data_IF_395625127624
#
_entry.id   IF_395625127624
#
_cell.length_a   1.000
_cell.length_b   1.000
_cell.length_c   1.000
_cell.angle_alpha   90.00
_cell.angle_beta   90.00
_cell.angle_gamma   90.00
#
_symmetry.space_group_name_H-M   'P 1'
#
loop_
_entity.id
_entity.type
_entity.pdbx_description
1 polymer ?
#
# COMPACT_ATOMS: atom_id res chain seq x y z
N UNK A 1 -8.95 -4.31 25.45
CA UNK A 1 -7.52 -4.36 25.98
C UNK A 1 -6.83 -3.52 24.34
N UNK A 2 -7.39 -4.32 23.30
CA UNK A 2 -6.70 -3.67 22.00
C UNK A 2 -7.25 -2.23 21.40
N UNK A 3 -8.58 -2.37 22.29
CA UNK A 3 -9.13 -0.75 21.38
C UNK A 3 -8.94 0.44 21.82
N UNK A 4 -8.08 0.26 22.67
CA UNK A 4 -7.44 0.93 23.90
C UNK A 4 -5.96 1.88 23.34
N UNK A 5 -5.75 0.87 23.47
CA UNK A 5 -4.06 1.44 22.63
C UNK A 5 -4.39 2.09 20.93
N UNK A 6 -5.28 1.72 20.22
CA UNK A 6 -5.93 2.62 18.82
C UNK A 6 -6.15 3.67 19.05
N UNK A 7 -7.22 4.15 20.63
CA UNK A 7 -7.47 5.31 20.77
C UNK A 7 -6.80 6.68 20.82
N UNK A 8 -5.86 5.65 21.86
CA UNK A 8 -4.33 6.83 21.62
C UNK A 8 -3.21 7.15 21.04
N UNK A 9 -3.76 6.11 20.13
CA UNK A 9 -2.76 6.42 18.89
C UNK A 9 -3.13 7.38 17.55
N UNK A 10 -4.41 8.10 17.73
CA UNK A 10 -4.93 8.60 16.92
C UNK A 10 -4.00 10.11 16.49
N UNK A 11 -3.52 10.23 15.23
CA UNK A 11 -2.74 10.90 14.80
C UNK A 11 -3.31 12.22 14.81
N UNK A 12 -2.92 13.60 15.61
CA UNK A 12 -3.28 14.50 15.54
C UNK A 12 -3.12 15.02 13.86
N UNK A 13 -4.67 15.34 13.99
CA UNK A 13 -4.75 16.30 12.00
C UNK A 13 -3.79 16.86 11.70
N UNK A 14 -3.13 16.56 10.77
CA UNK A 14 -2.45 17.50 10.35
C UNK A 14 -2.27 17.96 9.18
N UNK A 15 -2.77 19.68 9.48
CA UNK A 15 -3.81 20.47 8.63
C UNK A 15 -3.05 21.15 7.88
N UNK A 16 -1.17 21.20 8.05
CA UNK A 16 -0.41 22.09 7.51
C UNK A 16 0.70 21.13 7.02
N UNK A 17 1.52 21.65 5.43
CA UNK A 17 2.79 20.61 5.74
C UNK A 17 3.82 22.06 5.78
N UNK A 18 4.81 21.33 6.71
CA UNK A 18 6.01 21.94 6.63
C UNK A 18 7.56 21.85 6.23
N UNK A 19 8.18 22.48 5.63
CA UNK A 19 9.49 22.28 4.84
C UNK A 19 10.39 23.33 5.38
N UNK A 20 11.71 22.25 5.55
CA UNK A 20 12.72 23.22 6.43
C UNK A 20 13.97 22.74 5.73
N UNK A 21 14.85 23.72 5.03
CA UNK A 21 16.30 23.06 4.76
C UNK A 21 17.10 24.04 4.24
N UNK A 22 18.32 24.03 3.90
CA UNK A 22 19.62 24.76 3.73
C UNK A 22 19.46 24.54 2.04
N UNK A 23 19.49 25.91 1.27
CA UNK A 23 19.52 25.70 -0.33
C UNK A 23 21.49 26.04 -0.11
N UNK A 24 22.24 25.36 -1.53
CA UNK A 24 23.33 25.78 -1.91
C UNK A 24 23.23 25.37 -2.93
N UNK A 25 23.39 26.42 -4.42
CA UNK A 25 23.37 26.27 -5.85
C UNK A 25 24.16 27.26 -6.27
N UNK A 26 24.58 27.04 -7.47
CA UNK A 26 25.15 28.23 -8.55
C UNK A 26 24.05 28.30 -9.50
N UNK A 27 22.65 27.70 -9.59
CA UNK A 27 22.02 27.95 -10.22
C UNK A 27 21.09 29.23 -9.57
N UNK A 28 20.38 29.97 -10.79
CA UNK A 28 19.71 31.39 -10.67
C UNK A 28 18.15 30.77 -10.46
N UNK A 29 17.65 29.80 -10.59
CA UNK A 29 16.50 29.00 -10.45
C UNK A 29 16.08 27.40 -9.95
N UNK A 30 16.13 27.88 -8.40
CA UNK A 30 15.97 26.49 -7.80
C UNK A 30 14.64 26.09 -7.47
N UNK A 31 14.13 24.71 -7.33
CA UNK A 31 13.08 24.12 -6.59
C UNK A 31 12.65 23.90 -5.59
N UNK A 32 11.97 24.58 -4.43
CA UNK A 32 11.85 25.23 -3.40
C UNK A 32 10.85 23.50 -2.91
N UNK A 33 9.82 23.83 -2.99
CA UNK A 33 8.79 23.22 -2.58
C UNK A 33 7.33 22.83 -3.40
N UNK A 34 6.85 21.92 -3.35
CA UNK A 34 5.43 21.91 -3.56
C UNK A 34 4.29 21.78 -2.88
N UNK A 35 2.97 22.51 -2.95
CA UNK A 35 2.41 22.19 -1.46
C UNK A 35 0.87 22.56 -2.49
N UNK A 36 -0.33 22.04 -2.17
CA UNK A 36 -1.30 22.06 -2.05
C UNK A 36 -1.94 22.83 -1.44
N UNK A 37 -2.92 24.42 -1.86
CA UNK A 37 -3.62 25.63 -1.30
C UNK A 37 -5.02 25.44 -1.42
N UNK A 38 -5.82 25.41 -0.37
CA UNK A 38 -7.03 25.70 -0.82
C UNK A 38 -7.37 27.54 -1.12
N UNK A 39 -7.95 27.26 -1.97
CA UNK A 39 -7.86 29.08 -2.13
C UNK A 39 -9.05 29.50 -1.29
N UNK A 40 -8.78 30.75 -0.80
CA UNK A 40 -9.43 31.39 0.22
C UNK A 40 -8.91 31.07 2.17
N UNK A 41 -8.74 29.73 1.84
CA UNK A 41 -8.56 29.79 3.50
C UNK A 41 -7.17 29.11 3.75
N UNK A 42 -6.58 28.47 2.49
CA UNK A 42 -4.93 28.13 3.12
C UNK A 42 -4.43 29.63 3.34
N UNK A 43 -3.04 29.39 4.48
CA UNK A 43 -2.24 30.73 4.51
C UNK A 43 -0.69 30.01 4.46
N UNK A 44 0.11 30.78 3.50
CA UNK A 44 1.06 30.64 3.03
C UNK A 44 2.56 31.30 4.02
N UNK A 45 3.17 30.62 5.10
CA UNK A 45 3.98 31.03 5.67
C UNK A 45 5.12 30.91 5.44
N UNK A 46 6.41 31.62 5.47
CA UNK A 46 7.73 31.45 4.78
C UNK A 46 8.78 32.63 5.56
N UNK A 47 9.83 31.70 5.87
CA UNK A 47 11.21 32.34 6.58
C UNK A 47 12.23 32.14 5.80
N UNK A 48 12.37 33.03 4.82
CA UNK A 48 14.12 32.87 4.30
C UNK A 48 15.30 33.78 5.14
N UNK A 49 16.60 33.19 5.25
CA UNK A 49 17.67 34.10 5.51
C UNK A 49 18.69 33.50 4.46
N UNK A 50 18.90 34.96 3.94
CA UNK A 50 20.54 34.99 3.08
C UNK A 50 21.29 36.15 3.38
N UNK A 51 22.45 35.60 2.85
CA UNK A 51 23.20 36.95 2.83
C UNK A 51 23.07 38.07 1.99
N UNK A 52 22.94 39.18 2.31
CA UNK A 52 22.61 40.96 2.22
C UNK A 52 23.22 41.03 0.71
N UNK A 53 24.51 40.79 0.45
CA UNK A 53 25.37 40.53 -0.64
C UNK A 53 24.81 39.54 -1.99
N UNK A 54 23.83 39.00 -2.30
CA UNK A 54 22.56 38.52 -3.19
C UNK A 54 21.73 39.46 -3.71
N UNK A 55 21.71 40.89 -3.19
CA UNK A 55 20.30 41.25 -3.78
C UNK A 55 18.76 41.35 -3.11
N UNK A 56 17.93 41.61 -3.61
CA UNK A 56 16.34 41.30 -3.23
C UNK A 56 16.36 39.45 -4.05
N UNK A 57 16.16 38.87 -3.69
CA UNK A 57 15.58 37.76 -3.81
C UNK A 57 13.75 37.27 -4.09
N UNK A 58 13.55 36.55 -5.28
CA UNK A 58 12.11 36.46 -5.23
C UNK A 58 11.57 34.84 -5.38
N UNK A 59 10.60 34.95 -4.60
CA UNK A 59 10.07 33.30 -5.00
C UNK A 59 9.00 33.48 -5.98
N UNK A 60 8.81 32.61 -6.60
CA UNK A 60 7.80 32.04 -7.74
C UNK A 60 6.77 31.02 -7.48
N UNK A 61 5.49 31.12 -7.52
CA UNK A 61 4.53 29.85 -7.09
C UNK A 61 3.88 29.77 -8.32
N UNK A 62 4.19 28.45 -8.60
CA UNK A 62 3.35 28.08 -10.50
C UNK A 62 2.46 26.89 -10.34
N UNK A 63 1.33 27.25 -10.10
CA UNK A 63 0.45 26.38 -10.30
C UNK A 63 0.46 25.21 -11.30
N UNK A 64 0.61 24.05 -11.14
CA UNK A 64 0.80 22.71 -11.58
C UNK A 64 -0.43 22.25 -12.95
N UNK A 65 -0.29 23.20 -13.81
CA UNK A 65 -0.66 23.22 -15.39
C UNK A 65 0.08 23.08 -16.33
N UNK A 66 0.12 22.69 -17.63
CA UNK A 66 0.78 22.88 -19.06
C UNK A 66 1.45 24.17 -19.11
N UNK A 67 0.72 25.13 -18.93
CA UNK A 67 1.53 26.27 -19.49
C UNK A 67 2.25 26.93 -18.29
N UNK A 68 1.89 26.29 -16.83
CA UNK A 68 2.99 27.05 -15.68
C UNK A 68 4.06 26.17 -15.62
N UNK A 69 3.75 25.45 -14.23
CA UNK A 69 4.97 24.26 -14.00
C UNK A 69 5.63 23.66 -14.78
N UNK A 70 4.91 22.73 -16.06
CA UNK A 70 5.32 21.98 -16.65
C UNK A 70 6.26 22.87 -18.12
N UNK A 71 5.88 23.93 -17.93
CA UNK A 71 6.54 24.51 -18.93
C UNK A 71 7.55 25.43 -18.72
N UNK A 72 7.60 25.83 -17.15
CA UNK A 72 9.31 26.50 -16.32
C UNK A 72 9.91 25.04 -16.03
N UNK A 73 9.93 24.04 -15.15
CA UNK A 73 10.32 22.46 -14.92
C UNK A 73 11.23 22.43 -16.26
N UNK A 74 12.32 22.18 -15.44
CA UNK A 74 13.47 21.20 -17.00
C UNK A 74 12.95 22.32 -18.07
N UNK A 75 13.05 23.64 -18.02
CA UNK A 75 12.77 24.08 -19.63
C UNK A 75 14.36 25.12 -19.76
N UNK A 76 14.41 24.91 -21.23
CA UNK A 76 15.45 25.84 -21.53
C UNK A 76 15.56 27.53 -21.65
N UNK A 77 14.47 27.90 -20.77
CA UNK A 77 13.58 28.93 -21.04
C UNK A 77 14.97 29.95 -19.73
N UNK A 78 14.86 31.18 -20.36
CA UNK A 78 15.65 32.07 -19.83
C UNK A 78 14.62 32.39 -18.25
N UNK A 79 15.53 33.24 -17.47
CA UNK A 79 14.78 33.83 -16.05
C UNK A 79 13.53 34.30 -16.70
N UNK A 80 13.79 35.37 -17.23
CA UNK A 80 12.58 36.50 -18.18
C UNK A 80 11.30 35.05 -18.85
N UNK A 81 11.51 34.70 -19.41
CA UNK A 81 10.89 34.18 -20.16
C UNK A 81 10.03 32.97 -19.59
N UNK A 82 10.73 32.62 -17.84
CA UNK A 82 9.95 31.89 -16.62
C UNK A 82 9.05 32.50 -15.94
N UNK A 83 9.73 34.04 -15.63
CA UNK A 83 8.46 34.93 -15.05
C UNK A 83 7.73 35.34 -15.99
N UNK A 84 7.46 35.33 -16.81
CA UNK A 84 6.38 35.83 -18.04
C UNK A 84 5.29 34.97 -17.85
N UNK A 85 5.30 33.28 -17.96
CA UNK A 85 4.60 32.20 -17.40
C UNK A 85 3.38 33.06 -16.31
N UNK A 86 3.86 33.80 -15.11
CA UNK A 86 3.17 33.99 -13.85
C UNK A 86 2.11 35.27 -14.22
N UNK A 87 0.92 35.28 -13.58
CA UNK A 87 0.00 35.78 -13.65
C UNK A 87 0.59 36.82 -12.42
N UNK A 88 0.99 38.43 -12.83
CA UNK A 88 1.06 39.33 -11.46
C UNK A 88 -0.30 39.54 -10.85
N UNK A 89 -1.38 39.34 -11.36
CA UNK A 89 -2.91 39.42 -10.50
C UNK A 89 -3.31 38.31 -9.46
N UNK A 90 -2.55 37.12 -9.48
CA UNK A 90 -2.89 36.14 -9.11
C UNK A 90 -1.73 35.96 -7.58
N UNK A 91 -0.71 36.92 -7.21
CA UNK A 91 -0.09 36.88 -6.30
C UNK A 91 0.96 36.00 -6.29
N UNK A 92 1.27 35.85 -7.26
CA UNK A 92 2.16 34.32 -7.95
C UNK A 92 4.18 34.59 -7.43
N UNK A 93 4.05 36.52 -7.40
CA UNK A 93 5.84 36.39 -7.45
C UNK A 93 5.56 37.37 -5.82
N UNK A 94 6.57 37.17 -5.53
CA UNK A 94 6.66 37.47 -3.83
C UNK A 94 8.41 37.96 -3.63
N UNK A 95 8.25 39.25 -3.61
CA UNK A 95 10.08 39.85 -3.44
C UNK A 95 10.27 39.64 -1.60
N UNK A 96 11.37 39.13 -1.64
CA UNK A 96 12.10 39.60 -0.21
C UNK A 96 12.44 40.31 0.10
N UNK A 97 11.62 41.05 1.10
CA UNK A 97 12.33 42.29 1.50
C UNK A 97 12.89 41.95 3.23
N UNK A 98 13.49 42.43 3.51
CA UNK A 98 13.96 42.78 4.86
C UNK A 98 13.04 43.00 5.99
N UNK A 99 12.21 43.68 5.74
CA UNK A 99 10.99 43.67 6.84
C UNK A 99 10.30 42.66 7.72
N UNK A 100 10.25 42.82 8.78
CA UNK A 100 10.11 41.34 9.46
C UNK A 100 8.76 40.96 9.08
N UNK A 101 8.29 39.74 9.01
CA UNK A 101 6.91 39.19 9.04
C UNK A 101 6.13 39.40 10.38
N UNK A 102 5.32 39.51 9.99
CA UNK A 102 4.43 39.77 11.55
C UNK A 102 3.90 38.04 11.30
N UNK A 103 4.56 37.56 12.83
CA UNK A 103 4.54 36.22 12.89
C UNK A 103 3.38 36.17 13.12
N UNK A 104 2.02 35.67 13.12
CA UNK A 104 0.48 35.23 12.98
C UNK A 104 0.70 33.71 13.85
N UNK A 105 1.65 33.31 15.11
CA UNK A 105 1.32 32.13 15.49
C UNK A 105 -0.10 31.83 16.13
N UNK A 106 -0.78 30.89 14.79
CA UNK A 106 -1.88 30.30 15.14
C UNK A 106 -2.32 29.27 14.16
N UNK A 107 -0.88 28.87 13.82
CA UNK A 107 -0.69 27.19 12.65
C UNK A 107 -0.51 25.72 13.40
N UNK A 108 -1.35 24.77 13.19
CA UNK A 108 -1.10 23.42 14.53
C UNK A 108 0.51 23.57 13.31
N UNK A 109 1.88 22.92 14.12
CA UNK A 109 2.83 22.44 13.70
C UNK A 109 2.58 21.51 12.41
N UNK A 110 2.91 21.63 11.18
CA UNK A 110 2.22 20.90 9.79
C UNK A 110 3.64 19.74 10.03
N UNK A 111 4.56 19.46 11.13
CA UNK A 111 5.38 18.57 11.18
C UNK A 111 4.85 16.92 11.49
N UNK A 112 5.09 16.56 10.38
CA UNK A 112 4.79 15.23 9.98
C UNK A 112 6.28 14.50 10.69
N UNK A 113 5.81 13.13 10.98
CA UNK A 113 7.00 12.59 11.19
C UNK A 113 7.47 11.32 10.26
N UNK A 114 8.59 11.78 9.23
CA UNK A 114 8.87 11.29 8.21
C UNK A 114 9.38 9.71 8.37
N UNK A 115 10.13 9.39 9.53
CA UNK A 115 10.40 8.29 10.06
C UNK A 115 9.25 7.15 10.37
N UNK A 116 8.02 7.46 11.00
CA UNK A 116 6.99 6.60 11.58
C UNK A 116 6.06 6.44 10.09
N UNK A 117 6.14 7.55 8.97
CA UNK A 117 5.26 7.46 7.61
C UNK A 117 5.85 5.77 7.02
N UNK A 118 7.23 6.33 7.06
CA UNK A 118 8.58 5.26 6.48
C UNK A 118 8.06 3.80 7.06
N UNK A 119 7.82 3.72 8.38
CA UNK A 119 7.82 2.32 9.23
C UNK A 119 6.60 2.15 8.75
N UNK A 120 5.70 2.57 8.86
CA UNK A 120 4.42 2.18 8.58
C UNK A 120 3.77 1.51 7.21
N UNK A 121 4.73 2.07 6.43
CA UNK A 121 4.79 1.41 4.47
C UNK A 121 5.53 0.33 4.60
N UNK A 122 6.13 0.18 5.50
CA UNK A 122 6.92 -1.35 5.21
C UNK A 122 6.19 -2.33 5.98
N UNK A 123 5.72 -1.92 7.84
CA UNK A 123 5.05 -2.86 7.54
C UNK A 123 3.80 -3.18 7.21
N UNK A 124 3.06 -2.19 6.60
CA UNK A 124 2.24 -2.84 5.12
C UNK A 124 2.66 -3.49 3.98
N UNK A 125 3.35 -2.88 3.28
CA UNK A 125 4.26 -4.17 2.72
C UNK A 125 4.18 -5.55 2.97
N UNK A 126 4.91 -5.55 4.30
CA UNK A 126 4.55 -7.21 5.12
C UNK A 126 3.77 -7.41 5.15
N UNK A 127 3.21 -6.83 6.04
CA UNK A 127 1.42 -7.82 5.79
C UNK A 127 0.57 -7.70 4.95
N UNK A 128 0.88 -7.30 3.44
CA UNK A 128 0.18 -7.79 2.39
C UNK A 128 0.70 -8.90 1.93
N UNK A 129 2.28 -9.06 1.99
CA UNK A 129 2.74 -10.04 1.45
C UNK A 129 2.63 -11.84 2.01
N UNK A 130 2.60 -11.24 3.67
CA UNK A 130 2.19 -12.32 4.41
C UNK A 130 1.21 -13.02 4.51
N UNK A 131 -0.16 -12.00 4.18
CA UNK A 131 -1.37 -12.60 4.25
C UNK A 131 -2.19 -13.27 2.89
N UNK A 132 -1.33 -13.03 1.77
CA UNK A 132 -1.48 -13.67 0.32
C UNK A 132 -0.43 -14.94 0.18
N UNK A 133 0.44 -14.75 0.80
CA UNK A 133 0.91 -16.14 1.45
C UNK A 133 0.29 -17.52 2.44
N UNK A 134 -0.61 -16.72 3.37
CA UNK A 134 -1.44 -17.13 4.07
C UNK A 134 -2.46 -18.03 3.20
N UNK A 135 -3.04 -17.06 2.49
CA UNK A 135 -4.10 -17.36 2.01
C UNK A 135 -3.72 -18.99 1.13
N UNK A 136 -2.45 -18.47 0.04
CA UNK A 136 -2.06 -19.63 -0.57
C UNK A 136 -2.10 -21.13 0.20
N UNK A 137 -1.51 -20.81 1.47
CA UNK A 137 -1.23 -21.92 2.19
C UNK A 137 -2.50 -22.72 2.18
N UNK A 138 -3.53 -21.98 3.06
CA UNK A 138 -5.00 -22.35 3.24
C UNK A 138 -5.44 -22.99 1.67
N UNK A 139 -5.56 -22.53 0.99
CA UNK A 139 -5.82 -22.65 -0.35
C UNK A 139 -5.39 -24.42 -1.14
N UNK A 140 -4.46 -24.35 -0.95
CA UNK A 140 -3.67 -25.63 -0.77
C UNK A 140 -3.79 -26.54 0.48
N UNK A 141 -4.59 -26.04 1.24
CA UNK A 141 -5.58 -27.27 2.69
C UNK A 141 -3.92 -27.31 3.72
N UNK A 142 -2.79 -26.73 3.57
CA UNK A 142 -2.32 -26.53 4.55
C UNK A 142 -2.54 -26.34 6.23
N UNK A 143 -2.63 -27.20 7.09
CA UNK A 143 -3.18 -27.32 8.45
C UNK A 143 -4.42 -27.46 9.01
N UNK A 144 -5.51 -27.51 7.65
CA UNK A 144 -6.91 -27.87 7.17
C UNK A 144 -7.63 -28.71 6.84
N UNK A 145 -6.39 -29.60 5.74
CA UNK A 145 -6.78 -30.95 5.46
C UNK A 145 -5.76 -31.49 5.16
N UNK A 146 -4.34 -30.86 5.20
CA UNK A 146 -3.13 -31.55 5.22
C UNK A 146 -2.17 -30.69 6.05
N UNK A 147 -1.40 -32.02 6.73
CA UNK A 147 -0.34 -31.86 7.70
C UNK A 147 0.62 -31.11 6.85
N UNK A 148 1.49 -31.84 5.76
CA UNK A 148 2.60 -31.15 4.95
C UNK A 148 2.65 -30.80 3.32
N UNK A 149 3.55 -30.05 3.21
CA UNK A 149 3.31 -29.83 1.58
C UNK A 149 4.46 -30.13 0.84
N UNK A 150 4.10 -30.73 -0.28
CA UNK A 150 5.33 -31.20 -1.22
C UNK A 150 6.82 -30.10 -1.36
N UNK A 151 7.64 -30.83 -1.06
CA UNK A 151 9.18 -29.70 -1.28
C UNK A 151 8.76 -29.28 -2.72
N UNK A 152 8.65 -29.73 -3.87
CA UNK A 152 8.34 -28.88 -5.10
C UNK A 152 7.26 -27.62 -4.50
N UNK A 153 6.09 -27.58 -4.31
CA UNK A 153 5.21 -26.86 -3.96
C UNK A 153 5.64 -26.03 -2.51
N UNK A 154 6.13 -26.19 -1.98
CA UNK A 154 6.99 -24.84 -0.80
C UNK A 154 8.21 -24.44 -1.94
N UNK A 155 9.15 -24.82 -2.41
CA UNK A 155 10.27 -23.82 -3.36
C UNK A 155 9.70 -23.35 -4.66
N UNK A 156 7.85 -23.52 -5.09
CA UNK A 156 7.63 -22.85 -5.96
C UNK A 156 6.61 -21.76 -4.90
N UNK A 157 6.07 -21.64 -3.86
CA UNK A 157 5.74 -20.83 -2.95
C UNK A 157 6.94 -19.82 -2.33
N UNK A 158 8.02 -20.65 -2.25
CA UNK A 158 9.52 -19.51 -1.77
C UNK A 158 9.77 -18.35 -2.70
N UNK A 159 9.89 -19.32 -3.91
CA UNK A 159 10.01 -18.57 -4.88
C UNK A 159 9.09 -17.16 -5.39
N UNK A 160 7.52 -17.49 -5.51
CA UNK A 160 6.88 -16.60 -5.67
C UNK A 160 6.60 -15.49 -4.50
N UNK A 161 6.79 -15.50 -3.06
CA UNK A 161 7.30 -15.09 -1.76
C UNK A 161 8.52 -13.39 -2.18
N UNK A 162 9.68 -14.56 -2.88
CA UNK A 162 10.92 -13.60 -2.71
C UNK A 162 10.38 -12.90 -3.87
N UNK A 163 9.61 -13.21 -5.14
CA UNK A 163 9.56 -12.37 -5.96
C UNK A 163 8.35 -10.73 -5.84
N UNK A 164 7.89 -11.32 -5.15
CA UNK A 164 6.96 -10.21 -4.30
C UNK A 164 7.29 -9.16 -3.17
N UNK A 165 8.75 -9.61 -2.31
CA UNK A 165 9.39 -8.95 -1.68
C UNK A 165 9.84 -8.06 -3.08
N UNK A 166 10.82 -8.67 -3.56
CA UNK A 166 11.50 -7.92 -4.53
C UNK A 166 10.65 -7.13 -5.35
N UNK A 167 9.84 -7.41 -5.53
CA UNK A 167 8.91 -6.20 -6.36
C UNK A 167 8.21 -4.70 -5.42
N UNK A 168 8.09 -5.58 -4.29
CA UNK A 168 7.89 -4.31 -3.14
C UNK A 168 8.93 -3.20 -2.57
N UNK A 169 10.20 -3.91 -2.60
CA UNK A 169 12.10 -3.32 -2.50
C UNK A 169 11.74 -2.43 -3.88
N UNK A 170 11.90 -3.17 -4.67
CA UNK A 170 11.80 -2.23 -6.10
C UNK A 170 11.03 -0.63 -6.28
N UNK A 171 9.51 -1.27 -6.16
CA UNK A 171 8.69 -0.05 -5.66
C UNK A 171 9.14 1.14 -4.57
N UNK A 172 9.75 0.93 -3.70
CA UNK A 172 10.38 1.55 -2.70
C UNK A 172 11.68 2.30 -3.39
N UNK A 173 12.27 1.54 -3.77
CA UNK A 173 13.64 2.04 -4.29
C UNK A 173 13.57 2.97 -5.76
N UNK A 174 12.10 2.96 -6.07
CA UNK A 174 11.57 3.73 -7.50
C UNK A 174 11.03 5.11 -6.98
N UNK A 175 10.45 5.46 -6.00
CA UNK A 175 9.85 6.10 -5.14
C UNK A 175 11.13 6.79 -4.78
N UNK A 176 12.38 6.48 -4.11
CA UNK A 176 13.37 7.13 -3.21
C UNK A 176 13.82 7.70 -4.82
N UNK A 177 14.28 6.81 -5.54
CA UNK A 177 15.56 7.81 -7.22
C UNK A 177 14.87 7.98 -7.75
N UNK A 178 13.81 7.69 -8.14
CA UNK A 178 12.97 7.77 -9.80
C UNK A 178 12.35 8.97 -9.33
N UNK A 179 11.47 9.27 -8.34
CA UNK A 179 10.45 10.00 -8.42
C UNK A 179 11.65 11.87 -8.07
N UNK A 180 10.76 12.29 -9.07
CA UNK A 180 11.26 13.80 -8.96
C UNK A 180 10.01 14.52 -8.25
N UNK A 181 10.52 15.24 -7.10
CA UNK A 181 9.99 16.16 -5.87
C UNK A 181 9.08 16.95 -6.63
N UNK A 182 9.60 17.60 -7.20
CA UNK A 182 8.78 19.11 -8.22
C UNK A 182 8.08 18.51 -9.09
N UNK A 183 7.84 17.11 -9.63
CA UNK A 183 6.57 16.32 -10.23
C UNK A 183 5.62 15.77 -9.59
N UNK A 184 4.18 16.14 -9.96
CA UNK A 184 3.36 15.00 -9.58
C UNK A 184 3.28 13.38 -10.04
N UNK A 185 4.08 12.36 -9.74
CA UNK A 185 4.07 11.26 -9.98
C UNK A 185 3.29 10.57 -9.15
N UNK A 186 2.82 9.76 -9.45
CA UNK A 186 2.23 8.65 -8.55
C UNK A 186 2.63 7.50 -8.39
N UNK A 187 2.50 6.85 -7.24
CA UNK A 187 2.69 5.38 -7.15
C UNK A 187 1.99 4.45 -8.34
N UNK A 188 0.75 4.73 -8.67
CA UNK A 188 -0.09 3.96 -9.37
C UNK A 188 0.36 4.38 -10.96
N UNK A 189 1.14 5.11 -11.21
CA UNK A 189 1.79 5.15 -12.73
C UNK A 189 3.01 4.94 -13.15
N UNK A 190 4.11 4.08 -11.67
CA UNK A 190 4.78 3.45 -11.99
C UNK A 190 4.92 1.89 -12.44
N UNK A 191 5.88 1.55 -13.14
CA UNK A 191 5.66 0.54 -13.48
C UNK A 191 5.97 -0.62 -13.15
N UNK A 192 6.63 -0.72 -11.50
CA UNK A 192 6.70 -1.34 -10.51
C UNK A 192 5.00 -1.77 -10.06
N UNK A 193 4.36 -0.67 -9.82
CA UNK A 193 2.89 -1.24 -9.71
C UNK A 193 1.85 -1.88 -10.38
N UNK A 194 1.96 -1.82 -11.71
CA UNK A 194 1.82 -2.78 -12.92
C UNK A 194 2.41 -3.94 -12.89
N UNK A 195 3.78 -4.20 -12.27
CA UNK A 195 4.10 -5.54 -12.08
C UNK A 195 3.41 -6.18 -11.08
N UNK A 196 4.05 -5.41 -9.76
CA UNK A 196 2.76 -6.05 -8.55
C UNK A 196 1.40 -6.39 -8.62
N UNK A 197 0.79 -5.74 -9.10
CA UNK A 197 -0.81 -5.81 -9.68
C UNK A 197 -0.66 -7.42 -10.65
N UNK A 198 0.12 -7.36 -11.49
CA UNK A 198 -0.31 -8.84 -12.46
C UNK A 198 -0.04 -9.66 -12.28
N UNK A 199 1.74 -9.87 -11.15
CA UNK A 199 1.61 -10.64 -10.03
C UNK A 199 0.47 -11.22 -8.97
N UNK A 200 -0.27 -10.16 -8.29
CA UNK A 200 -1.43 -10.57 -7.76
C UNK A 200 -2.66 -11.05 -8.57
N UNK A 201 -3.17 -10.96 -9.77
CA UNK A 201 -3.93 -12.04 -10.73
C UNK A 201 -2.96 -13.08 -10.75
N UNK A 202 -2.07 -13.36 -10.94
CA UNK A 202 -1.17 -14.40 -11.02
C UNK A 202 -1.12 -15.71 -9.57
N UNK A 203 -0.96 -14.77 -8.55
CA UNK A 203 -1.25 -15.35 -7.30
C UNK A 203 -2.83 -16.01 -6.90
N UNK A 204 -3.82 -15.02 -7.34
CA UNK A 204 -4.69 -15.27 -7.42
C UNK A 204 -5.55 -16.53 -8.02
N UNK A 205 -4.92 -16.68 -9.74
CA UNK A 205 -4.96 -18.02 -10.36
C UNK A 205 -4.61 -18.72 -9.69
N UNK A 206 -3.89 -19.06 -8.96
CA UNK A 206 -3.06 -19.83 -8.35
C UNK A 206 -4.03 -20.25 -7.02
N UNK A 207 -4.30 -19.18 -6.33
CA UNK A 207 -5.04 -19.31 -5.29
C UNK A 207 -6.27 -20.16 -5.59
N UNK A 208 -7.04 -19.62 -6.65
CA UNK A 208 -8.36 -20.66 -7.20
C UNK A 208 -7.94 -21.79 -7.66
N UNK A 209 -7.17 -22.41 -8.33
CA UNK A 209 -6.50 -23.25 -9.03
C UNK A 209 -6.02 -24.37 -7.83
N UNK A 210 -5.89 -23.92 -6.62
CA UNK A 210 -5.06 -24.46 -5.95
C UNK A 210 -6.90 -25.00 -4.80
N UNK A 211 -7.75 -24.14 -4.82
CA UNK A 211 -8.70 -23.98 -3.94
C UNK A 211 -9.84 -25.51 -4.38
N UNK A 212 -9.72 -25.02 -5.79
CA UNK A 212 -10.93 -25.87 -6.53
C UNK A 212 -10.18 -27.26 -6.30
N UNK A 213 -8.60 -27.60 -6.54
CA UNK A 213 -8.29 -29.04 -6.36
C UNK A 213 -8.75 -29.38 -4.85
N UNK A 214 -8.00 -28.21 -4.25
CA UNK A 214 -8.79 -28.81 -2.56
C UNK A 214 -10.12 -29.20 -2.26
N UNK A 215 -11.08 -28.92 -3.00
CA UNK A 215 -12.32 -28.84 -2.99
C UNK A 215 -12.87 -30.17 -3.10
N UNK A 216 -12.10 -30.34 -4.83
CA UNK A 216 -12.35 -32.02 -4.92
C UNK A 216 -11.86 -33.29 -4.62
N UNK A 217 -10.82 -32.92 -3.67
CA UNK A 217 -9.93 -33.96 -2.87
C UNK A 217 -10.65 -33.78 -1.66
N UNK A 218 -11.19 -33.11 -1.02
CA UNK A 218 -11.63 -32.97 0.36
C UNK A 218 -13.00 -32.57 0.68
N UNK A 219 -14.18 -33.46 0.16
CA UNK A 219 -15.79 -32.43 0.01
C UNK A 219 -16.34 -32.35 1.10
N UNK A 220 -15.94 -33.09 1.76
CA UNK A 220 -16.46 -32.62 4.03
C UNK A 220 -16.13 -31.21 3.81
N UNK A 221 -14.87 -30.49 3.36
CA UNK A 221 -15.03 -28.70 3.97
C UNK A 221 -15.02 -28.20 2.78
N UNK A 222 -15.79 -28.89 1.61
CA UNK A 222 -16.34 -27.96 0.53
C UNK A 222 -17.10 -26.51 0.71
N UNK A 223 -17.67 -26.56 1.56
CA UNK A 223 -18.62 -25.26 2.49
C UNK A 223 -17.98 -23.99 2.51
N UNK A 224 -16.70 -24.45 3.38
CA UNK A 224 -15.24 -23.81 3.67
C UNK A 224 -14.53 -22.77 2.68
N UNK A 225 -14.40 -23.95 1.80
CA UNK A 225 -13.45 -23.40 0.70
C UNK A 225 -14.03 -22.96 -0.14
N UNK A 226 -15.59 -23.05 -0.70
CA UNK A 226 -16.02 -22.05 -1.28
C UNK A 226 -16.22 -20.87 -0.71
N UNK A 227 -16.64 -20.72 0.03
CA UNK A 227 -16.74 -19.68 1.28
C UNK A 227 -15.39 -18.59 1.14
N UNK A 228 -14.39 -19.50 1.52
CA UNK A 228 -12.26 -18.98 1.42
C UNK A 228 -12.71 -18.41 -0.50
N UNK A 229 -13.03 -18.90 -1.10
CA UNK A 229 -12.89 -18.52 -2.25
C UNK A 229 -13.19 -17.66 -2.67
N UNK A 230 -14.72 -17.49 -2.45
CA UNK A 230 -15.30 -16.01 -3.11
C UNK A 230 -15.49 -14.94 -2.68
N UNK A 231 -15.25 -14.88 -1.20
CA UNK A 231 -14.94 -13.81 -0.15
C UNK A 231 -13.62 -13.26 -0.48
N UNK A 232 -12.01 -14.18 -0.61
CA UNK A 232 -11.06 -14.32 -0.85
C UNK A 232 -10.82 -13.43 -2.03
N UNK A 233 -11.44 -13.58 -3.13
CA UNK A 233 -10.69 -13.03 -4.40
C UNK A 233 -10.88 -11.96 -4.51
N UNK A 234 -12.54 -11.03 -3.72
CA UNK A 234 -12.20 -9.75 -3.55
C UNK A 234 -10.57 -9.23 -3.32
N UNK A 235 -10.35 -9.57 -2.22
CA UNK A 235 -9.33 -9.02 -1.72
C UNK A 235 -7.91 -9.31 -2.78
N UNK A 236 -7.65 -10.21 -3.49
CA UNK A 236 -6.77 -10.04 -4.99
C UNK A 236 -7.12 -9.20 -6.02
N UNK A 237 -8.39 -9.11 -6.33
CA UNK A 237 -8.70 -7.98 -7.25
C UNK A 237 -9.01 -6.89 -7.11
N UNK A 238 -8.90 -6.22 -5.46
CA UNK A 238 -8.55 -4.56 -4.93
C UNK A 238 -7.79 -4.27 -5.57
N UNK A 239 -6.28 -4.95 -5.64
CA UNK A 239 -5.04 -3.94 -5.99
C UNK A 239 -5.16 -3.82 -7.25
N UNK A 240 -5.67 -4.58 -8.47
CA UNK A 240 -5.94 -4.17 -9.98
C UNK A 240 -6.92 -3.33 -10.38
N UNK A 241 -7.85 -3.41 -9.17
CA UNK A 241 -8.92 -2.37 -9.30
C UNK A 241 -8.43 -1.38 -8.82
N UNK A 242 -7.97 -0.40 -7.97
CA UNK A 242 -7.60 0.69 -7.36
C UNK A 242 -6.56 1.19 -8.39
N UNK A 243 -5.81 0.72 -8.76
CA UNK A 243 -4.94 1.02 -9.56
C UNK A 243 -5.52 1.59 -11.00
N UNK A 244 -6.39 0.93 -11.59
CA UNK A 244 -7.56 1.47 -12.40
C UNK A 244 -8.34 2.49 -12.28
N UNK A 245 -9.01 2.71 -10.69
CA UNK A 245 -9.62 3.74 -10.08
C UNK A 245 -8.35 5.09 -10.01
N UNK A 246 -7.34 4.54 -9.59
CA UNK A 246 -6.22 5.63 -9.18
C UNK A 246 -5.88 6.45 -10.53
N UNK A 247 -5.20 5.70 -11.72
CA UNK A 247 -4.91 6.66 -12.99
C UNK A 247 -6.33 7.14 -14.02
N UNK A 248 -7.15 6.43 -13.84
CA UNK A 248 -8.75 6.85 -14.38
C UNK A 248 -9.80 7.79 -14.09
N UNK A 249 -9.83 7.42 -12.85
CA UNK A 249 -10.81 8.17 -11.89
C UNK A 249 -10.81 9.48 -10.67
N UNK A 250 -9.98 9.19 -10.23
CA UNK A 250 -9.07 10.10 -9.14
C UNK A 250 -8.08 11.30 -9.86
N UNK A 251 -8.50 12.34 -9.05
CA UNK A 251 -7.42 13.69 -9.68
C UNK A 251 -6.51 13.87 -8.81
N UNK A 252 -5.22 14.09 -9.28
CA UNK A 252 -3.98 13.89 -8.63
C UNK A 252 -3.95 14.13 -7.01
N UNK A 253 -4.44 15.50 -6.87
CA UNK A 253 -4.36 16.16 -5.53
C UNK A 253 -5.45 15.21 -4.34
N UNK A 254 -6.11 14.56 -4.45
CA UNK A 254 -6.77 13.59 -3.65
C UNK A 254 -6.44 12.10 -3.59
N UNK A 255 -5.50 11.71 -4.81
CA UNK A 255 -5.10 10.52 -5.28
C UNK A 255 -4.52 9.48 -3.91
N UNK A 256 -3.67 10.16 -3.54
CA UNK A 256 -2.09 9.55 -2.26
C UNK A 256 -3.33 8.90 -0.94
N UNK A 257 -4.36 10.27 -0.87
CA UNK A 257 -5.27 9.55 0.81
C UNK A 257 -6.11 8.51 0.31
N UNK A 258 -7.14 8.83 -0.57
CA UNK A 258 -7.98 8.06 -1.03
C UNK A 258 -7.65 6.45 -1.31
N UNK A 259 -6.13 6.42 -2.22
CA UNK A 259 -5.29 5.27 -2.18
C UNK A 259 -4.97 4.68 -1.07
N UNK A 260 -4.65 5.33 0.05
CA UNK A 260 -4.29 4.50 1.09
C UNK A 260 -5.24 4.25 2.16
N UNK A 261 -6.96 4.99 2.24
CA UNK A 261 -7.92 5.21 2.74
C UNK A 261 -8.75 3.11 2.56
N UNK A 262 -8.41 3.04 0.93
CA UNK A 262 -9.32 2.28 0.56
C UNK A 262 -8.17 0.57 0.58
N UNK A 263 -7.10 1.06 0.82
CA UNK A 263 -5.96 0.10 1.05
C UNK A 263 -6.17 -0.76 1.97
N UNK A 264 -6.52 0.70 2.75
CA UNK A 264 -6.28 0.20 4.69
C UNK A 264 -7.65 -0.44 4.38
N UNK A 265 -8.84 0.23 4.35
CA UNK A 265 -10.41 -0.57 4.32
C UNK A 265 -10.18 -1.73 3.50
N UNK A 266 -9.37 -2.48 2.77
CA UNK A 266 -9.15 -3.71 1.85
C UNK A 266 -8.83 -4.43 2.84
N UNK A 267 -7.75 -4.00 3.93
CA UNK A 267 -7.31 -5.22 4.64
C UNK A 267 -7.64 -5.30 5.73
N UNK A 268 -8.53 -4.34 6.37
CA UNK A 268 -9.65 -4.19 6.80
C UNK A 268 -10.57 -5.37 7.11
N UNK A 269 -10.92 -5.16 5.83
CA UNK A 269 -12.11 -6.05 5.24
C UNK A 269 -11.39 -7.76 4.89
N UNK A 270 -9.61 -8.09 4.48
CA UNK A 270 -9.19 -9.16 4.07
C UNK A 270 -9.04 -9.39 5.37
N UNK A 271 -8.68 -9.29 6.72
CA UNK A 271 -7.90 -9.93 7.78
C UNK A 271 -9.23 -10.10 9.08
N UNK A 272 -10.64 -9.62 8.50
CA UNK A 272 -12.31 -9.23 9.45
C UNK A 272 -13.01 -10.83 8.71
N UNK A 273 -12.33 -10.73 7.51
CA UNK A 273 -13.25 -12.07 6.76
C UNK A 273 -12.51 -13.27 7.06
N UNK A 274 -10.93 -13.01 7.07
CA UNK A 274 -10.22 -14.27 7.53
C UNK A 274 -10.73 -15.11 9.16
N UNK A 275 -10.59 -13.88 9.82
CA UNK A 275 -11.09 -14.20 11.37
C UNK A 275 -12.35 -14.50 11.63
N UNK A 276 -13.57 -14.41 10.79
CA UNK A 276 -14.96 -14.97 10.83
C UNK A 276 -14.92 -16.46 10.42
N UNK A 277 -14.46 -16.19 9.43
CA UNK A 277 -14.40 -17.61 8.20
C UNK A 277 -13.27 -18.71 9.36
N UNK A 278 -12.27 -18.65 10.10
CA UNK A 278 -11.46 -19.36 10.83
C UNK A 278 -11.67 -19.22 11.91
N UNK A 279 -12.32 -18.70 12.61
CA UNK A 279 -12.62 -18.53 14.26
C UNK A 279 -13.30 -20.19 14.64
N UNK A 280 -12.55 -20.69 15.16
CA UNK A 280 -13.01 -22.46 15.95
C UNK A 280 -14.45 -21.96 16.59
N UNK A 281 -14.59 -21.15 17.69
CA UNK A 281 -15.86 -20.87 18.28
C UNK A 281 -16.89 -21.55 17.73
N UNK A 282 -17.75 -20.53 16.60
CA UNK A 282 -18.88 -20.44 15.69
C UNK A 282 -18.79 -21.88 15.11
N UNK A 283 -17.74 -21.71 14.38
CA UNK A 283 -16.98 -22.66 13.26
C UNK A 283 -16.38 -24.11 13.43
N UNK A 284 -16.48 -24.92 14.81
CA UNK A 284 -15.70 -26.04 15.51
C UNK A 284 -16.26 -27.09 13.77
N UNK A 285 -17.14 -26.61 13.37
CA UNK A 285 -17.44 -27.52 12.10
C UNK A 285 -16.65 -27.75 11.33
N UNK A 286 -15.35 -26.36 11.16
CA UNK A 286 -14.53 -26.79 9.91
C UNK A 286 -13.31 -26.87 10.40
N UNK A 287 -13.17 -26.94 11.75
CA UNK A 287 -11.65 -27.52 12.25
C UNK A 287 -11.73 -28.24 13.51
N UNK A 288 -12.97 -29.63 13.43
CA UNK A 288 -12.56 -30.86 14.07
C UNK A 288 -11.57 -31.39 14.47
N UNK A 289 -10.11 -31.02 14.87
CA UNK A 289 -9.03 -31.58 14.48
C UNK A 289 -9.05 -31.87 16.31
N UNK A 290 -9.54 -33.03 16.77
CA UNK A 290 -9.47 -33.93 17.70
C UNK A 290 -8.47 -35.41 17.49
N UNK A 291 -7.06 -35.01 17.20
CA UNK A 291 -6.07 -35.71 16.78
C UNK A 291 -6.39 -36.35 18.59
N UNK A 292 -6.48 -37.97 19.26
CA UNK A 292 -6.23 -38.32 20.34
C UNK A 292 -4.77 -38.39 20.30
N UNK A 293 -3.75 -37.65 21.30
CA UNK A 293 -2.50 -37.48 21.71
C UNK A 293 -1.29 -38.66 21.37
N UNK A 294 -2.20 -39.75 21.63
CA UNK A 294 -1.40 -41.27 21.79
C UNK A 294 -1.43 -41.68 20.36
N UNK A 295 -1.60 -41.18 19.14
CA UNK A 295 -1.65 -41.69 17.56
C UNK A 295 -0.63 -40.94 17.05
N UNK A 296 0.42 -40.22 17.33
CA UNK A 296 1.41 -39.03 17.29
C UNK A 296 2.57 -39.74 15.89
N UNK A 297 2.56 -40.73 16.19
CA UNK A 297 3.92 -41.73 15.82
C UNK A 297 3.94 -42.77 14.92
N UNK A 298 3.49 -42.96 14.29
CA UNK A 298 3.19 -43.71 13.42
C UNK A 298 3.15 -43.30 11.63
N UNK A 299 4.28 -43.50 11.15
CA UNK A 299 4.21 -42.87 9.74
C UNK A 299 3.90 -43.48 8.79
N UNK A 300 2.47 -44.52 9.13
CA UNK A 300 1.87 -44.61 8.23
C UNK A 300 0.24 -44.94 8.49
N UNK A 301 0.10 -43.94 9.33
CA UNK A 301 -1.45 -43.57 9.87
C UNK A 301 -1.76 -42.46 8.37
N UNK A 302 -3.05 -41.92 8.46
CA UNK A 302 -3.61 -41.30 7.45
C UNK A 302 -3.46 -39.73 7.97
N UNK A 303 -2.86 -38.73 7.04
CA UNK A 303 -2.44 -37.84 7.49
C UNK A 303 -3.94 -36.61 7.86
N UNK A 304 -5.04 -37.43 8.35
CA UNK A 304 -6.21 -36.32 8.47
C UNK A 304 -7.10 -37.36 8.44
N UNK A 305 -7.79 -37.00 9.76
CA UNK A 305 -9.49 -37.83 9.94
C UNK A 305 -10.56 -37.88 8.84
N UNK A 306 -10.33 -37.06 7.88
CA UNK A 306 -10.86 -37.32 6.85
C UNK A 306 -10.54 -38.35 5.79
N UNK A 307 -8.88 -38.42 5.75
CA UNK A 307 -8.95 -39.40 4.38
C UNK A 307 -9.34 -40.89 5.02
N UNK A 308 -9.18 -40.94 6.53
CA UNK A 308 -10.07 -42.35 7.13
C UNK A 308 -11.45 -42.63 6.83
N UNK A 309 -11.91 -41.28 6.84
CA UNK A 309 -13.36 -41.87 6.29
C UNK A 309 -13.45 -41.69 4.77
N UNK A 310 -12.70 -41.49 4.35
CA UNK A 310 -12.70 -41.33 2.50
C UNK A 310 -12.29 -43.52 2.36
N UNK A 311 -11.05 -44.21 3.40
CA UNK A 311 -10.57 -45.00 2.76
C UNK A 311 -12.27 -46.20 3.26
N UNK A 312 -12.71 -45.71 4.08
CA UNK A 312 -13.52 -46.88 5.03
C UNK A 312 -14.71 -46.98 3.84
N UNK A 313 -15.25 -45.61 2.95
CA UNK A 313 -16.45 -46.07 2.14
C UNK A 313 -16.07 -45.86 1.10
N UNK A 314 -15.20 -47.05 0.93
CA UNK A 314 -14.71 -47.93 -0.25
C UNK A 314 -15.06 -49.39 -0.35
N UNK A 315 -15.11 -49.94 0.88
CA UNK A 315 -15.27 -51.38 1.40
C UNK A 315 -16.37 -51.49 1.58
N UNK A 316 -17.19 -50.96 1.13
CA UNK A 316 -19.21 -51.40 1.65
C UNK A 316 -19.45 -52.15 -0.09
N UNK A 317 -18.88 -53.51 -0.38
CA UNK A 317 -20.01 -53.76 -1.63
C UNK A 317 -18.81 -55.27 -2.11
N UNK A 318 -18.56 -55.83 -1.51
CA UNK A 318 -18.23 -57.78 -0.83
C UNK A 318 -19.21 -58.46 0.17
N UNK A 319 -20.28 -58.96 -0.05
CA UNK A 319 -20.37 -60.25 0.75
C UNK A 319 -21.84 -59.90 0.13
#
# INVERSE_FOLDING_TARGET
>A
MFFIVVYWLLPSYVAAKYSVGVISTDQNWVYLDRFCFVSNDGVLQYFFQYPVSHEIESIYLYFDTEDQWKAAYNSQKTCKEKEDLLDPSNNQIVHLTSDAPKYEDSSYDGRGFPLLKFVGIMFRQISVVTFITLLLLLAKGYTITRRKISFLSVMKLLLFVAAFFLGHVTMMLWEILIFDPAKVTYMSESLPAYILAVLRILAWLWYIRSSYVTVRKYPLKRLFYMSLSVLMSFYFWSAPITLIIANFVLDNWVREEVMLAVESAVMVYGFCTFLVLTNPMPNNKNFPYHVRTNQISQDNYPQSVYEVQYSSGGMASAD
#
